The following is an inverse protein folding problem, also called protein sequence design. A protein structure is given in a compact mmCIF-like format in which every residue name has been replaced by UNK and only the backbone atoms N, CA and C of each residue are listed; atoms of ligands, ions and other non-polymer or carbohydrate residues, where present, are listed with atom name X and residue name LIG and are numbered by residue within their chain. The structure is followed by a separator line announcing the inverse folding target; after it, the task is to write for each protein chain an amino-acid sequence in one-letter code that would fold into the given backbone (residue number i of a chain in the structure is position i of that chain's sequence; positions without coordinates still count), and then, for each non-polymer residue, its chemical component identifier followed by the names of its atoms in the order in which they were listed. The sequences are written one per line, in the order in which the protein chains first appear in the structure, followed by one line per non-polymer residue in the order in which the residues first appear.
data_IF_073718466900
#
_entry.id   IF_073718466900
#
_cell.length_a   1.000
_cell.length_b   1.000
_cell.length_c   1.000
_cell.angle_alpha   90.00
_cell.angle_beta   90.00
_cell.angle_gamma   90.00
#
_symmetry.space_group_name_H-M   'P 1'
#
loop_
_entity.id
_entity.type
_entity.pdbx_description
1 polymer ?
#
# COMPACT_ATOMS: atom_id res chain seq x y z
N UNK A 1 15.56 -20.58 16.17
CA UNK A 1 14.37 -21.42 15.72
C UNK A 1 12.86 -20.14 15.21
N UNK A 2 12.59 -20.54 13.75
CA UNK A 2 11.90 -19.78 13.50
C UNK A 2 10.25 -20.31 13.90
N UNK A 3 9.61 -19.47 14.16
CA UNK A 3 8.20 -19.89 15.61
C UNK A 3 7.01 -19.09 14.79
N UNK A 4 7.59 -18.41 13.69
CA UNK A 4 6.46 -17.55 12.85
C UNK A 4 6.92 -17.59 11.27
N UNK A 5 5.84 -18.47 10.57
CA UNK A 5 6.04 -18.61 8.89
C UNK A 5 5.03 -17.67 8.55
N UNK A 6 5.70 -17.28 7.33
CA UNK A 6 4.69 -16.35 6.57
C UNK A 6 4.37 -16.91 5.02
N UNK A 7 2.62 -17.58 5.11
CA UNK A 7 2.87 -18.22 3.38
C UNK A 7 2.59 -16.54 2.79
N UNK A 8 2.66 -16.54 1.55
CA UNK A 8 2.63 -15.55 1.21
C UNK A 8 2.65 -15.60 -0.85
N UNK A 9 1.41 -15.30 -1.37
CA UNK A 9 1.88 -14.98 -2.90
C UNK A 9 2.48 -13.72 -3.48
N UNK A 10 3.48 -13.63 -3.82
CA UNK A 10 4.07 -12.68 -4.09
C UNK A 10 3.80 -11.73 -5.23
N UNK A 11 2.87 -12.81 -6.33
CA UNK A 11 2.37 -12.09 -7.45
C UNK A 11 0.74 -11.56 -7.59
N UNK A 12 0.22 -11.68 -5.89
CA UNK A 12 -0.97 -11.21 -5.68
C UNK A 12 -0.95 -10.08 -4.17
N UNK A 13 0.04 -9.97 -3.75
CA UNK A 13 0.30 -9.23 -2.12
C UNK A 13 1.16 -8.14 -1.84
N UNK A 14 2.38 -8.48 -2.75
CA UNK A 14 3.39 -7.28 -2.77
C UNK A 14 3.21 -5.86 -1.88
N UNK A 15 2.01 -5.13 -2.52
CA UNK A 15 2.24 -3.60 -1.30
C UNK A 15 1.96 -3.57 0.20
N UNK A 16 1.47 -5.22 0.86
CA UNK A 16 1.86 -5.25 2.31
C UNK A 16 2.61 -5.95 2.62
N UNK A 17 3.38 -7.40 2.00
CA UNK A 17 3.37 -8.04 2.38
C UNK A 17 5.02 -7.71 2.72
N UNK A 18 6.10 -7.20 2.23
CA UNK A 18 7.32 -7.04 2.42
C UNK A 18 7.33 -6.34 3.96
N UNK A 19 6.51 -5.00 4.00
CA UNK A 19 6.53 -4.35 4.95
C UNK A 19 5.49 -5.51 6.59
N UNK A 20 4.78 -6.11 6.16
CA UNK A 20 4.36 -6.84 7.38
C UNK A 20 5.61 -7.93 7.72
N UNK A 21 6.20 -8.52 6.76
CA UNK A 21 7.78 -9.52 7.10
C UNK A 21 8.41 -8.53 7.58
N UNK A 22 8.85 -7.51 7.45
CA UNK A 22 9.71 -6.68 8.06
C UNK A 22 9.47 -6.22 9.46
N UNK A 23 8.18 -5.52 9.54
CA UNK A 23 7.97 -5.48 11.04
C UNK A 23 7.95 -6.72 11.59
N UNK A 24 7.54 -7.64 11.32
CA UNK A 24 7.02 -9.03 11.86
C UNK A 24 8.83 -9.29 12.12
N UNK A 25 9.88 -9.02 11.74
CA UNK A 25 10.63 -9.36 12.10
C UNK A 25 11.59 -8.29 13.10
N UNK A 26 11.21 -7.43 12.88
CA UNK A 26 11.58 -6.07 13.39
C UNK A 26 11.48 -6.49 15.25
N UNK A 27 9.86 -7.01 15.10
CA UNK A 27 9.29 -7.19 16.61
C UNK A 27 9.85 -8.30 17.21
N UNK A 28 9.62 -9.19 16.85
CA UNK A 28 9.85 -10.76 16.60
C UNK A 28 11.52 -11.30 16.85
N UNK A 29 12.17 -10.86 16.05
CA UNK A 29 13.62 -10.92 15.58
C UNK A 29 14.01 -11.94 13.94
N UNK A 30 14.83 -11.39 13.70
CA UNK A 30 15.37 -11.99 12.04
C UNK A 30 15.10 -13.89 12.00
N UNK A 31 15.79 -13.90 13.60
CA UNK A 31 15.86 -15.22 12.93
C UNK A 31 13.88 -16.05 13.85
N UNK A 32 13.37 -15.51 14.32
CA UNK A 32 12.26 -15.78 14.53
C UNK A 32 11.16 -16.18 13.74
N UNK A 33 11.32 -15.24 12.44
CA UNK A 33 10.78 -14.82 11.59
C UNK A 33 10.93 -15.29 10.15
N UNK A 34 10.36 -16.77 9.24
CA UNK A 34 10.59 -17.17 8.32
C UNK A 34 9.79 -16.97 7.38
N UNK A 35 10.08 -16.50 5.88
CA UNK A 35 9.18 -15.86 5.16
C UNK A 35 9.97 -16.68 3.66
N UNK A 36 9.45 -17.40 2.94
CA UNK A 36 9.98 -17.19 1.45
C UNK A 36 10.37 -18.58 1.12
N UNK A 37 9.78 -19.48 -0.23
CA UNK A 37 10.50 -20.31 -0.47
C UNK A 37 12.07 -20.34 -1.64
N UNK A 38 11.65 -19.15 -2.16
CA UNK A 38 13.37 -19.01 -3.16
C UNK A 38 14.43 -19.02 -1.89
N UNK A 39 14.29 -18.72 -0.90
CA UNK A 39 15.76 -18.57 -0.51
C UNK A 39 16.49 -20.33 0.14
N UNK A 40 16.26 -21.20 -0.97
CA UNK A 40 16.64 -22.59 -0.74
C UNK A 40 18.00 -21.80 -1.65
N UNK A 41 19.07 -22.85 -1.13
CA UNK A 41 20.00 -22.99 -1.52
C UNK A 41 20.07 -23.87 -3.16
N UNK A 42 20.66 -23.53 -4.26
CA UNK A 42 20.56 -24.26 -5.24
C UNK A 42 20.91 -25.50 -4.94
N UNK A 43 20.71 -26.62 -5.01
CA UNK A 43 20.42 -27.99 -5.16
C UNK A 43 19.71 -28.55 -4.34
N UNK A 44 18.97 -28.19 -3.15
CA UNK A 44 18.97 -28.67 -1.61
C UNK A 44 16.96 -29.13 -2.78
N UNK A 45 16.80 -30.98 -1.52
CA UNK A 45 15.28 -30.71 -1.99
C UNK A 45 14.48 -30.00 -1.42
N UNK A 46 13.67 -28.66 -1.85
CA UNK A 46 13.00 -28.00 -1.10
C UNK A 46 11.87 -28.86 -0.47
N UNK A 47 11.66 -29.56 -0.83
CA UNK A 47 10.20 -30.68 0.14
C UNK A 47 10.79 -30.75 1.54
N UNK A 48 11.94 -31.23 1.69
CA UNK A 48 12.84 -31.44 2.94
C UNK A 48 12.72 -30.12 3.68
N UNK A 49 13.16 -29.04 2.80
CA UNK A 49 13.39 -27.86 3.72
C UNK A 49 11.92 -27.38 4.12
N UNK A 50 10.96 -27.08 3.40
CA UNK A 50 9.70 -27.22 3.81
C UNK A 50 9.16 -27.87 5.13
N UNK A 51 8.93 -29.28 5.26
CA UNK A 51 9.05 -30.17 5.92
C UNK A 51 9.44 -29.96 7.41
N UNK A 52 11.23 -29.48 7.52
CA UNK A 52 11.88 -28.90 8.62
C UNK A 52 11.82 -27.45 9.03
N UNK A 53 10.64 -26.92 8.21
CA UNK A 53 10.72 -25.77 8.70
C UNK A 53 9.06 -25.37 9.11
N UNK A 54 8.46 -26.15 8.66
CA UNK A 54 7.00 -26.38 9.32
C UNK A 54 7.09 -27.65 10.67
N UNK A 55 7.76 -27.86 10.81
CA UNK A 55 8.36 -29.38 12.14
C UNK A 55 8.77 -27.96 13.09
N UNK A 56 9.38 -27.06 13.03
CA UNK A 56 9.43 -26.14 14.62
C UNK A 56 8.82 -24.85 14.48
N UNK A 57 8.06 -24.38 13.21
CA UNK A 57 7.14 -23.41 13.38
C UNK A 57 5.61 -23.44 14.18
N UNK A 58 5.51 -22.45 14.85
CA UNK A 58 4.26 -22.51 15.59
C UNK A 58 3.31 -21.85 15.72
N UNK A 59 3.19 -20.87 14.26
CA UNK A 59 2.28 -19.62 13.97
C UNK A 59 2.68 -19.42 12.56
N UNK A 60 1.62 -20.04 11.86
CA UNK A 60 1.47 -19.41 9.85
C UNK A 60 0.84 -18.72 10.21
N UNK A 61 1.59 -17.21 9.20
CA UNK A 61 0.81 -16.45 8.73
C UNK A 61 0.46 -16.50 7.25
N UNK A 62 -0.88 -16.74 7.01
CA UNK A 62 -1.46 -16.98 5.58
C UNK A 62 -1.83 -15.53 5.15
N UNK A 63 -1.03 -15.04 4.39
CA UNK A 63 -1.60 -13.68 3.42
C UNK A 63 -1.96 -13.91 2.26
N UNK A 64 -3.25 -13.34 2.23
CA UNK A 64 -4.52 -13.49 1.05
C UNK A 64 -4.34 -11.77 0.56
N UNK A 65 -4.18 -12.15 -0.46
CA UNK A 65 -4.06 -10.50 -1.23
C UNK A 65 -5.46 -10.92 -2.06
N UNK A 66 -5.81 -9.64 -3.29
CA UNK A 66 -7.05 -9.75 -3.85
C UNK A 66 -7.01 -11.52 -5.32
N UNK A 67 -5.89 -11.43 -5.55
CA UNK A 67 -5.83 -12.34 -6.40
C UNK A 67 -5.33 -13.78 -5.77
N UNK A 68 -5.39 -13.71 -5.01
CA UNK A 68 -4.89 -15.37 -4.24
C UNK A 68 -5.50 -16.45 -3.99
N UNK A 69 -6.80 -15.96 -4.28
CA UNK A 69 -8.43 -17.52 -4.54
C UNK A 69 -7.87 -17.66 -6.27
N UNK A 70 -7.96 -16.68 -7.28
CA UNK A 70 -7.89 -16.92 -8.65
C UNK A 70 -6.58 -16.33 -9.28
N UNK A 71 -5.17 -16.32 -8.58
CA UNK A 71 -4.08 -16.53 -9.25
C UNK A 71 -3.99 -18.03 -10.25
N UNK A 72 -3.47 -17.56 -11.34
CA UNK A 72 -3.07 -18.80 -12.45
C UNK A 72 -1.62 -18.89 -12.53
N UNK A 73 -1.98 -19.92 -12.71
CA UNK A 73 -0.24 -20.65 -13.47
C UNK A 73 -0.03 -20.42 -14.92
N UNK A 74 1.26 -21.09 -15.43
CA UNK A 74 1.69 -20.38 -17.14
C UNK A 74 0.64 -21.10 -17.78
N UNK A 75 -0.22 -22.27 -17.33
CA UNK A 75 -0.93 -22.58 -18.04
C UNK A 75 -2.97 -21.81 -18.43
N UNK A 76 -3.06 -21.05 -17.32
CA UNK A 76 -4.28 -20.59 -16.99
C UNK A 76 -4.75 -20.81 -15.53
N UNK A 77 -4.73 -21.80 -15.35
CA UNK A 77 -5.24 -23.13 -14.16
C UNK A 77 -5.15 -22.25 -13.03
N UNK A 78 -6.31 -22.54 -12.02
CA UNK A 78 -5.89 -21.85 -10.97
C UNK A 78 -5.00 -22.39 -10.15
N UNK A 79 -3.81 -21.54 -9.45
CA UNK A 79 -3.08 -21.99 -8.75
C UNK A 79 -2.93 -22.69 -7.18
N UNK A 80 -3.95 -22.48 -6.27
CA UNK A 80 -4.60 -23.31 -5.29
C UNK A 80 -5.38 -24.54 -5.90
N UNK A 81 -5.51 -24.68 -7.21
CA UNK A 81 -6.04 -25.82 -7.47
C UNK A 81 -4.76 -26.60 -7.88
N UNK A 82 -4.20 -26.45 -8.17
CA UNK A 82 -2.83 -27.47 -8.29
C UNK A 82 -2.03 -27.76 -7.35
N UNK A 83 -2.03 -29.42 -7.26
CA UNK A 83 -1.56 -29.43 -5.88
C UNK A 83 -0.09 -29.51 -5.52
N UNK A 84 0.56 -29.18 -6.04
CA UNK A 84 2.03 -28.70 -6.51
C UNK A 84 2.20 -27.28 -5.87
N UNK A 85 1.55 -26.32 -5.86
CA UNK A 85 1.35 -24.77 -5.64
C UNK A 85 2.19 -24.72 -3.97
N UNK A 86 3.08 -24.05 -4.16
CA UNK A 86 3.36 -24.07 -2.62
C UNK A 86 2.88 -23.50 -1.75
N UNK A 87 1.85 -22.35 -1.88
CA UNK A 87 0.78 -21.23 -1.25
C UNK A 87 -0.22 -22.45 -0.74
N UNK A 88 -0.29 -23.38 -1.44
CA UNK A 88 -1.31 -24.25 -0.64
C UNK A 88 -0.88 -25.38 0.18
N UNK A 89 0.67 -25.94 -0.09
CA UNK A 89 1.21 -26.71 0.24
C UNK A 89 1.43 -26.65 1.93
N UNK A 90 1.70 -25.39 2.13
CA UNK A 90 2.03 -24.46 3.33
C UNK A 90 1.22 -24.45 3.86
N UNK A 91 -0.05 -23.91 3.47
CA UNK A 91 -1.23 -24.02 4.40
C UNK A 91 -2.15 -25.38 4.83
N UNK A 92 -2.03 -25.90 4.10
CA UNK A 92 -2.61 -27.40 4.31
C UNK A 92 -1.59 -28.10 5.59
N UNK A 93 -0.25 -27.99 5.28
CA UNK A 93 0.08 -28.91 6.33
C UNK A 93 0.55 -27.66 7.68
N UNK A 94 0.29 -26.58 7.98
CA UNK A 94 -0.30 -25.73 8.60
C UNK A 94 -1.60 -25.98 9.85
N UNK A 95 -2.62 -26.57 8.42
CA UNK A 95 -3.71 -26.69 8.92
C UNK A 95 -3.95 -28.23 9.23
N UNK A 96 -3.05 -29.04 8.71
CA UNK A 96 -2.96 -30.17 9.36
C UNK A 96 -2.26 -30.29 11.00
N UNK A 97 -1.78 -29.69 11.27
CA UNK A 97 -0.79 -29.33 12.52
C UNK A 97 -1.43 -29.15 13.60
N UNK A 98 -2.05 -29.44 14.52
CA UNK A 98 -2.53 -29.23 15.91
C UNK A 98 -1.72 -28.27 16.78
N UNK A 99 -0.69 -28.30 16.33
CA UNK A 99 0.92 -27.48 17.20
C UNK A 99 1.08 -26.40 16.43
N UNK A 100 0.33 -26.02 14.88
CA UNK A 100 0.85 -24.96 14.39
C UNK A 100 -0.81 -23.60 14.23
N UNK A 101 -0.58 -22.79 15.07
CA UNK A 101 -1.72 -21.82 14.84
C UNK A 101 -1.58 -20.91 13.91
N UNK A 102 -2.61 -21.12 12.90
CA UNK A 102 -2.84 -20.16 11.56
C UNK A 102 -3.90 -18.88 11.25
N UNK A 103 -2.92 -18.28 11.15
CA UNK A 103 -3.65 -16.71 11.08
C UNK A 103 -4.03 -16.17 10.08
N UNK A 104 -5.11 -16.34 9.43
CA UNK A 104 -5.28 -15.56 8.15
C UNK A 104 -5.05 -14.15 8.17
N UNK A 105 -4.01 -13.20 6.97
CA UNK A 105 -3.94 -11.75 6.99
C UNK A 105 -4.52 -11.37 5.88
N UNK A 106 -5.71 -10.83 5.92
CA UNK A 106 -6.28 -10.40 4.69
C UNK A 106 -6.08 -8.83 4.43
N UNK A 107 -5.52 -8.42 3.34
CA UNK A 107 -4.68 -7.46 2.62
C UNK A 107 -5.84 -6.76 1.84
N UNK A 108 -6.38 -5.83 2.46
CA UNK A 108 -7.77 -5.09 1.58
C UNK A 108 -7.25 -4.02 0.47
N UNK A 109 -8.11 -4.46 -0.06
CA UNK A 109 -9.60 -4.64 -0.55
C UNK A 109 -10.24 -6.20 -0.51
N UNK A 110 -9.16 -7.56 -0.64
CA UNK A 110 -9.24 -8.49 -0.49
C UNK A 110 -10.47 -8.89 0.83
N UNK A 111 -11.35 -9.99 0.19
CA UNK A 111 -12.29 -10.80 1.71
C UNK A 111 -11.62 -12.41 1.62
N UNK A 112 -12.02 -12.56 3.27
CA UNK A 112 -12.14 -13.99 3.24
C UNK A 112 -12.19 -15.17 2.27
N UNK A 113 -11.57 -15.89 1.45
CA UNK A 113 -12.41 -16.82 0.83
C UNK A 113 -13.64 -17.45 1.54
N UNK A 114 -14.40 -18.22 0.70
CA UNK A 114 -15.67 -18.92 1.13
C UNK A 114 -15.15 -20.19 0.90
N UNK A 115 -15.37 -21.21 1.82
CA UNK A 115 -15.35 -22.93 2.01
C UNK A 115 -15.28 -23.58 0.08
N UNK A 116 -16.10 -22.85 -0.41
CA UNK A 116 -16.43 -23.00 -1.93
C UNK A 116 -15.15 -22.73 -3.16
N UNK A 117 -14.64 -21.64 -2.80
CA UNK A 117 -13.88 -21.26 -3.55
C UNK A 117 -12.38 -21.20 -3.14
N UNK A 118 -11.91 -22.16 -1.93
CA UNK A 118 -10.43 -23.02 -1.75
C UNK A 118 -10.74 -24.77 -1.83
N UNK A 119 -9.57 -25.86 -2.60
CA UNK A 119 -9.62 -26.66 -2.01
C UNK A 119 -10.16 -27.12 -0.85
N UNK A 120 -10.60 -28.14 -0.77
CA UNK A 120 -11.26 -28.51 0.04
C UNK A 120 -10.25 -29.12 1.56
N UNK A 121 -9.18 -29.17 0.82
CA UNK A 121 -8.17 -29.36 2.04
C UNK A 121 -7.70 -28.01 2.51
N UNK A 122 -8.15 -26.89 2.40
CA UNK A 122 -7.59 -25.68 3.05
C UNK A 122 -9.34 -25.22 3.02
N UNK A 123 -10.36 -25.26 3.54
CA UNK A 123 -11.18 -25.46 3.72
C UNK A 123 -11.59 -24.63 5.33
N UNK A 124 -10.55 -25.59 6.36
CA UNK A 124 -10.34 -25.15 7.33
C UNK A 124 -9.61 -23.64 7.72
N UNK A 125 -8.96 -23.05 6.48
CA UNK A 125 -8.52 -21.33 6.49
C UNK A 125 -9.91 -20.72 6.65
N UNK A 126 -10.72 -21.32 5.98
CA UNK A 126 -11.95 -20.16 6.16
C UNK A 126 -12.59 -19.85 7.11
N UNK A 127 -12.74 -20.64 8.00
CA UNK A 127 -13.21 -20.62 9.44
C UNK A 127 -12.44 -20.44 10.84
N UNK A 128 -11.18 -19.59 9.89
CA UNK A 128 -10.25 -18.83 11.19
C UNK A 128 -10.57 -17.43 11.45
N UNK A 129 -10.56 -17.10 12.37
CA UNK A 129 -10.42 -14.94 12.83
C UNK A 129 -9.45 -14.76 11.44
N UNK A 130 -9.49 -13.62 10.95
CA UNK A 130 -8.61 -13.11 10.03
C UNK A 130 -8.24 -11.71 10.66
N UNK A 131 -6.94 -11.54 10.46
CA UNK A 131 -6.51 -10.04 10.95
C UNK A 131 -6.29 -9.44 9.37
N UNK A 132 -7.10 -8.35 9.23
CA UNK A 132 -7.56 -7.54 8.40
C UNK A 132 -6.46 -6.15 8.43
N UNK A 133 -5.77 -6.24 7.24
CA UNK A 133 -4.72 -5.04 7.14
C UNK A 133 -5.30 -4.39 6.09
N UNK A 134 -5.17 -3.15 6.23
CA UNK A 134 -5.60 -1.84 5.13
C UNK A 134 -3.96 -1.03 4.90
N UNK A 135 -4.41 -0.33 3.05
CA UNK A 135 -3.20 0.28 3.22
C UNK A 135 -2.94 1.47 3.79
N UNK A 136 -1.70 2.25 3.58
CA UNK A 136 -1.52 3.61 4.08
C UNK A 136 -1.14 3.80 5.70
N UNK A 137 -1.81 4.83 6.65
CA UNK A 137 -1.71 4.56 8.22
C UNK A 137 -2.48 3.91 8.85
N UNK A 138 -3.51 3.21 7.48
CA UNK A 138 -4.30 2.10 8.87
C UNK A 138 -3.54 0.51 8.93
N UNK A 139 -2.26 0.52 7.92
CA UNK A 139 -1.64 -0.76 7.93
C UNK A 139 -0.85 -1.17 9.42
N UNK A 140 -0.52 0.43 10.63
CA UNK A 140 0.07 -0.15 11.87
C UNK A 140 -1.17 -0.20 12.49
N UNK A 141 -2.74 -0.49 12.67
CA UNK A 141 -3.53 -0.65 13.36
C UNK A 141 -3.63 -2.22 12.66
N UNK A 142 -3.97 -3.00 12.18
CA UNK A 142 -3.64 -4.37 11.57
C UNK A 142 -2.84 -5.05 11.84
N UNK A 143 -1.22 -4.23 12.33
CA UNK A 143 -0.53 -5.36 12.22
C UNK A 143 -0.24 -4.90 14.16
N UNK A 144 -0.76 -3.92 14.75
CA UNK A 144 -0.78 -4.13 15.75
C UNK A 144 -1.89 -5.64 16.24
N UNK A 145 -2.94 -5.09 15.96
CA UNK A 145 -3.95 -6.37 16.29
C UNK A 145 -2.88 -8.16 15.90
N UNK A 146 -2.15 -7.89 14.91
CA UNK A 146 -1.71 -9.78 14.07
C UNK A 146 -0.79 -9.33 15.39
N UNK A 147 0.32 -8.50 15.80
CA UNK A 147 1.25 -8.97 16.87
C UNK A 147 1.13 -9.24 18.35
N UNK A 148 -0.42 -8.90 18.75
CA UNK A 148 -0.59 -8.97 19.55
C UNK A 148 -1.23 -10.16 19.57
N UNK A 149 -1.66 -10.76 18.89
CA UNK A 149 -2.35 -12.11 18.56
C UNK A 149 -1.34 -13.16 18.22
N UNK A 150 -0.11 -12.85 17.54
CA UNK A 150 1.25 -13.32 17.97
C UNK A 150 1.85 -13.83 18.87
N UNK A 151 1.47 -12.46 19.84
CA UNK A 151 1.80 -12.70 21.30
C UNK A 151 1.62 -13.43 22.36
N UNK A 152 0.16 -13.64 21.85
CA UNK A 152 -0.77 -14.64 22.89
C UNK A 152 -0.53 -15.80 22.41
N UNK A 153 -0.18 -16.21 21.46
CA UNK A 153 -0.07 -17.79 20.91
C UNK A 153 1.45 -18.16 21.32
N UNK A 154 2.55 -17.26 21.01
CA UNK A 154 3.68 -17.98 21.58
C UNK A 154 3.77 -17.92 22.90
N UNK A 155 3.35 -16.72 23.97
CA UNK A 155 3.19 -17.16 25.43
C UNK A 155 2.40 -18.10 26.12
N UNK A 156 0.92 -19.02 25.07
CA UNK A 156 0.48 -19.44 25.69
C UNK A 156 0.85 -20.69 25.29
N UNK A 157 2.52 -20.85 24.43
CA UNK A 157 3.03 -21.88 24.05
C UNK A 157 4.49 -21.86 25.17
N UNK A 158 4.61 -20.99 25.74
CA UNK A 158 5.74 -21.09 26.78
C UNK A 158 7.29 -20.59 26.01
N UNK A 159 6.59 -20.32 24.65
CA UNK A 159 8.05 -19.99 23.82
C UNK A 159 8.15 -18.00 24.42
N UNK A 160 8.79 -18.24 25.04
CA UNK A 160 9.66 -16.82 25.32
C UNK A 160 10.74 -16.20 24.45
N UNK A 161 10.27 -15.33 23.20
CA UNK A 161 11.24 -14.30 22.91
C UNK A 161 11.75 -13.68 23.42
N UNK A 162 12.89 -13.71 24.03
CA UNK A 162 13.39 -12.81 25.43
C UNK A 162 13.36 -11.44 23.89
N UNK A 163 12.86 -10.53 24.76
CA UNK A 163 13.37 -8.95 24.18
C UNK A 163 15.24 -8.72 24.28
N UNK A 164 15.51 -9.05 22.28
CA UNK A 164 16.67 -9.26 21.91
C UNK A 164 17.25 -7.38 21.67
N UNK A 165 16.58 -6.65 22.34
CA UNK A 165 16.80 -5.16 21.84
C UNK A 165 17.71 -4.51 23.55
N UNK A 166 17.36 -5.27 24.18
CA UNK A 166 18.26 -5.04 25.56
C UNK A 166 19.71 -5.66 26.11
N UNK A 167 20.39 -5.04 26.51
CA UNK A 167 21.56 -5.75 27.03
C UNK A 167 22.75 -6.30 26.14
N UNK A 168 23.63 -5.63 25.00
CA UNK A 168 24.65 -6.21 24.78
C UNK A 168 25.34 -6.72 25.66
N UNK A 169 26.69 -7.34 24.85
CA UNK A 169 27.72 -8.39 25.81
C UNK A 169 27.45 -8.92 26.87
N UNK A 170 27.98 -10.30 26.87
CA UNK A 170 28.49 -11.37 27.50
C UNK A 170 28.12 -11.71 28.58
N UNK A 171 27.86 -12.83 29.27
CA UNK A 171 28.16 -14.17 29.52
C UNK A 171 27.40 -15.32 29.89
N UNK A 172 28.18 -16.17 29.40
CA UNK A 172 27.88 -18.21 29.32
C UNK A 172 27.22 -18.38 30.64
N UNK A 173 26.17 -19.35 30.78
CA UNK A 173 26.23 -20.78 30.42
C UNK A 173 24.96 -21.31 30.24
N UNK A 174 25.31 -23.01 30.49
CA UNK A 174 24.27 -23.66 29.93
C UNK A 174 22.82 -24.32 30.47
N UNK A 175 21.95 -24.83 30.14
CA UNK A 175 22.31 -26.68 30.14
C UNK A 175 21.07 -26.61 29.82
N UNK A 176 20.38 -28.35 29.08
CA UNK A 176 19.47 -29.06 29.10
C UNK A 176 18.16 -29.28 28.52
N UNK A 177 16.97 -30.26 28.28
CA UNK A 177 17.32 -31.23 27.29
C UNK A 177 15.93 -31.82 27.21
N UNK A 178 15.65 -32.38 25.66
CA UNK A 178 14.91 -33.98 25.54
C UNK A 178 13.39 -33.60 26.05
N UNK A 179 12.15 -34.47 25.17
CA UNK A 179 12.15 -35.38 24.20
C UNK A 179 10.65 -35.39 23.71
N UNK A 180 10.05 -36.16 22.76
CA UNK A 180 9.27 -37.07 22.25
C UNK A 180 7.99 -37.25 22.28
N UNK A 181 6.77 -37.89 21.50
CA UNK A 181 6.81 -38.31 20.24
C UNK A 181 5.54 -38.93 19.97
N UNK A 182 4.73 -38.78 18.75
CA UNK A 182 3.96 -39.62 18.72
C UNK A 182 2.16 -39.83 18.83
N UNK A 183 1.07 -40.21 17.60
CA UNK A 183 0.81 -41.20 16.69
C UNK A 183 -0.43 -41.27 16.35
N UNK A 184 -0.74 -41.87 15.15
CA UNK A 184 -1.73 -41.30 14.00
C UNK A 184 -2.95 -42.90 13.84
N UNK A 185 -4.28 -42.86 13.42
CA UNK A 185 -4.94 -43.84 12.59
C UNK A 185 -6.25 -43.30 12.53
N UNK A 186 -7.31 -43.39 11.82
CA UNK A 186 -8.24 -44.49 11.15
C UNK A 186 -8.90 -43.96 10.11
N UNK A 187 -8.61 -44.47 8.49
CA UNK A 187 -9.47 -44.23 7.71
C UNK A 187 -10.48 -44.91 6.87
N UNK A 188 -11.47 -44.71 6.16
CA UNK A 188 -12.12 -45.84 5.11
C UNK A 188 -13.12 -46.04 5.46
N UNK A 189 -14.49 -45.66 5.20
CA UNK A 189 -16.00 -45.99 5.01
C UNK A 189 -16.84 -45.01 4.27
N UNK A 190 -16.46 -44.32 3.65
CA UNK A 190 -17.18 -42.94 3.19
C UNK A 190 -17.27 -42.32 2.21
N UNK A 191 -16.90 -43.67 1.13
CA UNK A 191 -16.54 -43.43 -0.53
C UNK A 191 -17.83 -43.68 -0.98
N UNK A 192 -18.73 -44.25 -0.79
CA UNK A 192 -19.82 -44.95 -1.68
C UNK A 192 -21.10 -44.03 -2.24
N UNK A 193 -21.64 -42.50 -0.94
CA UNK A 193 -22.41 -41.53 -1.15
C UNK A 193 -22.27 -40.54 -1.76
N UNK A 194 -20.82 -39.98 -2.33
CA UNK A 194 -20.40 -38.66 -2.56
C UNK A 194 -21.09 -38.63 -3.98
N UNK A 195 -21.04 -39.89 -5.03
CA UNK A 195 -21.52 -39.66 -6.26
C UNK A 195 -22.60 -39.81 -6.73
N UNK A 196 -23.66 -39.88 -6.18
CA UNK A 196 -24.76 -39.49 -6.79
C UNK A 196 -25.26 -38.18 -6.20
N UNK A 197 -24.91 -37.40 -5.51
CA UNK A 197 -24.77 -36.00 -5.39
C UNK A 197 -24.65 -34.79 -6.82
N UNK A 198 -23.08 -35.18 -6.95
CA UNK A 198 -22.43 -34.27 -8.25
C UNK A 198 -23.44 -34.41 -9.29
N UNK A 199 -24.32 -35.72 -9.42
CA UNK A 199 -24.95 -35.37 -10.85
C UNK A 199 -26.34 -34.37 -10.78
N UNK A 200 -26.98 -34.41 -10.23
CA UNK A 200 -27.99 -33.56 -9.97
C UNK A 200 -27.69 -32.16 -9.33
N UNK A 201 -27.03 -31.30 -9.06
CA UNK A 201 -26.22 -30.38 -9.18
C UNK A 201 -25.37 -29.38 -10.45
N UNK A 202 -24.92 -30.11 -11.20
CA UNK A 202 -24.76 -29.71 -12.59
C UNK A 202 -25.50 -29.04 -13.42
N UNK A 203 -26.71 -29.29 -13.55
CA UNK A 203 -27.82 -28.59 -14.48
C UNK A 203 -28.23 -27.10 -14.03
N UNK A 204 -28.20 -26.87 -12.85
CA UNK A 204 -28.60 -25.55 -12.39
C UNK A 204 -28.23 -24.08 -12.44
N UNK A 205 -26.75 -24.05 -13.06
CA UNK A 205 -25.66 -23.11 -12.91
C UNK A 205 -25.79 -22.02 -13.55
N UNK A 206 -26.11 -22.18 -15.06
CA UNK A 206 -25.61 -21.67 -16.09
C UNK A 206 -26.50 -20.42 -16.61
N UNK A 207 -26.64 -19.45 -15.93
CA UNK A 207 -27.58 -18.21 -16.48
C UNK A 207 -27.00 -17.22 -15.56
N UNK A 208 -26.33 -16.79 -14.59
CA UNK A 208 -26.17 -16.09 -13.78
C UNK A 208 -25.14 -14.79 -13.49
N UNK A 209 -23.41 -15.13 -14.30
CA UNK A 209 -22.24 -15.04 -13.80
C UNK A 209 -21.82 -13.59 -14.12
N UNK A 210 -22.64 -12.82 -14.98
CA UNK A 210 -21.26 -11.51 -15.42
C UNK A 210 -21.92 -10.19 -15.04
N UNK A 211 -22.75 -9.88 -14.08
CA UNK A 211 -22.94 -8.79 -13.48
C UNK A 211 -22.11 -8.53 -12.17
N UNK A 212 -21.48 -9.44 -11.15
CA UNK A 212 -21.62 -9.74 -9.94
C UNK A 212 -20.40 -8.35 -9.44
N UNK A 213 -19.09 -8.93 -10.52
CA UNK A 213 -17.89 -8.16 -9.96
C UNK A 213 -17.62 -6.91 -9.99
N UNK A 214 -17.85 -6.53 -10.92
CA UNK A 214 -17.74 -4.35 -10.99
C UNK A 214 -18.31 -4.08 -9.96
N UNK A 215 -19.75 -4.15 -9.45
CA UNK A 215 -20.42 -3.61 -8.64
C UNK A 215 -19.78 -3.64 -7.14
N UNK A 216 -18.80 -4.66 -7.05
CA UNK A 216 -18.38 -5.15 -5.83
C UNK A 216 -17.05 -4.04 -5.41
N UNK A 217 -16.08 -3.96 -6.39
CA UNK A 217 -14.89 -3.08 -6.49
C UNK A 217 -15.41 -1.02 -6.36
N UNK A 218 -16.06 -0.68 -7.32
CA UNK A 218 -17.12 0.33 -6.63
C UNK A 218 -17.39 0.77 -5.35
N UNK A 219 -18.03 -0.03 -4.87
CA UNK A 219 -18.47 -0.03 -3.45
C UNK A 219 -17.50 -0.26 -2.50
N UNK A 220 -16.60 -0.90 -2.79
CA UNK A 220 -15.24 -0.34 -1.57
C UNK A 220 -14.40 0.83 -2.09
N UNK A 221 -14.23 1.24 -2.80
CA UNK A 221 -13.44 2.97 -3.66
C UNK A 221 -14.77 3.78 -3.26
N UNK A 222 -16.06 3.39 -2.94
CA UNK A 222 -16.81 4.40 -2.61
C UNK A 222 -16.84 4.17 -1.16
N UNK A 223 -16.50 3.10 -0.43
CA UNK A 223 -16.65 3.52 1.19
C UNK A 223 -15.28 3.96 1.40
N UNK A 224 -13.69 4.36 0.74
CA UNK A 224 -12.92 4.75 1.29
C UNK A 224 -13.35 6.15 0.80
N UNK A 225 -13.50 6.47 -0.47
CA UNK A 225 -14.05 8.17 -0.59
C UNK A 225 -14.92 8.89 0.46
N UNK A 226 -15.97 8.14 0.96
CA UNK A 226 -16.72 8.11 1.80
C UNK A 226 -16.19 8.70 3.16
N UNK A 227 -15.58 7.76 3.68
CA UNK A 227 -14.38 7.63 4.82
C UNK A 227 -13.59 9.04 4.89
N UNK A 228 -12.74 9.39 3.70
CA UNK A 228 -11.96 10.49 3.52
C UNK A 228 -12.38 11.82 3.69
N UNK A 229 -13.87 11.74 2.58
CA UNK A 229 -14.47 12.91 3.28
C UNK A 229 -14.75 13.20 4.46
N UNK A 230 -15.11 12.25 5.19
CA UNK A 230 -16.04 12.15 6.51
C UNK A 230 -14.64 12.70 7.48
N UNK A 231 -13.35 12.07 7.50
CA UNK A 231 -12.51 12.48 7.87
C UNK A 231 -11.69 13.64 8.04
N UNK A 232 -12.30 14.10 6.20
CA UNK A 232 -11.57 16.17 6.47
C UNK A 232 -12.37 16.58 6.67
N UNK A 233 -13.89 16.17 6.56
CA UNK A 233 -15.00 17.25 7.25
C UNK A 233 -14.51 17.27 8.58
N UNK A 234 -14.29 16.14 9.75
CA UNK A 234 -14.11 15.79 10.75
C UNK A 234 -13.02 16.95 11.11
N UNK A 235 -12.09 16.83 10.85
CA UNK A 235 -10.70 17.47 10.54
C UNK A 235 -10.03 18.19 9.63
N UNK A 236 -10.11 19.67 9.50
CA UNK A 236 -10.21 20.15 8.22
C UNK A 236 -8.80 20.17 7.99
N UNK A 237 -7.93 20.40 6.58
CA UNK A 237 -7.14 20.54 5.99
C UNK A 237 -6.64 21.75 5.72
N UNK A 238 -6.33 22.78 6.99
CA UNK A 238 -6.33 23.72 6.72
C UNK A 238 -4.84 24.66 6.16
N UNK A 239 -5.39 25.48 5.34
CA UNK A 239 -3.79 26.01 4.89
C UNK A 239 -3.12 26.32 5.48
N UNK A 240 -1.62 26.58 5.43
CA UNK A 240 -0.49 26.90 6.29
C UNK A 240 -0.07 28.34 5.17
N UNK A 241 0.24 29.31 6.19
CA UNK A 241 0.57 30.39 6.14
C UNK A 241 2.90 30.04 5.86
N UNK A 242 3.22 29.87 6.46
CA UNK A 242 4.68 29.40 7.32
C UNK A 242 4.84 28.05 7.79
N UNK A 243 5.63 27.74 7.25
CA UNK A 243 6.17 26.04 7.50
C UNK A 243 7.64 26.31 8.12
N UNK A 244 7.79 25.36 9.40
CA UNK A 244 8.74 25.93 10.51
C UNK A 244 10.38 24.76 9.44
N UNK A 245 10.59 25.52 8.63
CA UNK A 245 11.33 24.75 7.15
C UNK A 245 12.86 25.63 7.09
N UNK A 246 13.51 25.71 6.71
CA UNK A 246 14.56 26.20 6.41
C UNK A 246 14.49 26.86 4.77
N UNK A 247 14.55 27.88 4.51
CA UNK A 247 14.41 27.97 3.26
C UNK A 247 15.74 28.76 2.51
N UNK A 248 16.12 27.87 1.52
CA UNK A 248 17.78 28.33 0.82
C UNK A 248 17.06 28.88 -0.79
N UNK A 249 17.69 30.01 -1.09
CA UNK A 249 17.29 31.10 -2.13
C UNK A 249 18.90 30.24 -2.93
N UNK A 250 18.76 29.48 -4.32
CA UNK A 250 19.54 29.10 -5.24
C UNK A 250 19.44 30.18 -6.52
N UNK A 251 20.74 29.79 -7.14
CA UNK A 251 21.00 30.77 -8.25
C UNK A 251 19.64 30.29 -9.04
N UNK A 252 19.61 28.73 -9.45
CA UNK A 252 18.77 28.25 -10.89
C UNK A 252 17.89 26.59 -9.70
N UNK A 253 16.77 26.73 -10.15
CA UNK A 253 16.36 25.32 -9.48
C UNK A 253 16.68 24.04 -10.70
N UNK A 254 17.16 23.12 -10.73
CA UNK A 254 17.92 21.66 -11.30
C UNK A 254 16.18 21.14 -11.48
N UNK A 255 16.60 20.15 -12.19
CA UNK A 255 15.40 19.52 -12.50
C UNK A 255 15.57 18.17 -11.80
N UNK A 256 14.43 17.55 -10.89
CA UNK A 256 14.29 16.43 -10.09
C UNK A 256 14.90 15.65 -11.04
N UNK A 257 15.58 14.47 -10.14
CA UNK A 257 16.13 13.45 -10.44
C UNK A 257 15.57 12.04 -9.84
N UNK A 258 14.27 11.40 -10.53
CA UNK A 258 13.74 9.98 -9.83
C UNK A 258 14.33 9.29 -9.87
N UNK A 259 15.33 8.37 -11.25
CA UNK A 259 15.89 7.38 -11.55
C UNK A 259 16.43 6.53 -10.00
N UNK A 260 17.29 7.27 -8.84
CA UNK A 260 17.63 6.79 -7.90
C UNK A 260 16.53 6.15 -7.28
N UNK A 261 15.42 6.22 -7.35
CA UNK A 261 14.00 5.81 -6.75
C UNK A 261 12.99 5.01 -7.20
N UNK A 262 12.34 3.95 -6.20
CA UNK A 262 10.84 3.65 -6.51
C UNK A 262 9.85 3.79 -5.80
N UNK A 263 8.70 4.39 -6.38
CA UNK A 263 7.39 4.78 -5.68
C UNK A 263 6.89 3.54 -5.58
N UNK A 264 6.85 2.90 -4.48
CA UNK A 264 5.73 1.86 -4.36
C UNK A 264 4.41 2.48 -4.00
N UNK A 265 4.49 3.69 -3.66
CA UNK A 265 2.68 4.32 -3.38
C UNK A 265 2.83 6.11 -3.76
N UNK A 266 2.09 6.64 -3.75
CA UNK A 266 1.90 7.95 -3.95
C UNK A 266 0.42 8.37 -3.89
N UNK A 267 0.12 9.32 -2.57
CA UNK A 267 -1.03 9.14 -2.53
C UNK A 267 -1.32 10.77 -2.27
N UNK A 268 -2.11 11.72 -2.99
CA UNK A 268 -2.07 12.35 -2.74
C UNK A 268 -3.85 12.98 -2.60
N UNK A 269 -3.74 14.02 -1.57
CA UNK A 269 -5.39 14.42 -1.26
C UNK A 269 -5.74 16.03 -1.05
N UNK A 270 -6.19 16.44 -1.99
CA UNK A 270 -6.68 17.62 -2.35
C UNK A 270 -8.20 18.44 -1.56
N UNK A 271 -7.62 19.55 -1.03
CA UNK A 271 -8.50 20.36 -0.19
C UNK A 271 -8.82 21.34 -0.88
N UNK A 272 -9.87 22.22 -1.74
CA UNK A 272 -10.28 22.90 -2.34
C UNK A 272 -11.20 23.81 -1.16
N UNK A 273 -11.17 23.34 0.15
CA UNK A 273 -12.71 23.99 0.80
C UNK A 273 -12.32 25.35 0.94
N UNK A 274 -11.07 25.87 0.72
CA UNK A 274 -10.41 27.44 1.32
C UNK A 274 -9.97 28.04 -0.60
N UNK A 275 -10.57 27.24 -1.27
CA UNK A 275 -10.29 27.63 -2.45
C UNK A 275 -11.50 28.51 -3.10
N UNK A 276 -11.35 29.81 -2.89
CA UNK A 276 -12.23 31.29 -3.67
C UNK A 276 -11.56 32.03 -4.44
N UNK A 277 -11.04 31.48 -5.77
CA UNK A 277 -10.74 31.91 -6.94
C UNK A 277 -10.97 33.54 -7.15
N UNK A 278 -12.41 33.90 -6.87
CA UNK A 278 -12.95 34.59 -6.96
C UNK A 278 -13.01 36.27 -6.25
N UNK A 279 -12.51 35.51 -4.61
CA UNK A 279 -11.70 36.84 -3.64
C UNK A 279 -10.51 37.21 -4.04
N UNK A 280 -9.62 37.25 -4.78
CA UNK A 280 -7.98 37.03 -5.50
C UNK A 280 -8.14 38.50 -5.40
N UNK A 281 -7.56 39.08 -4.77
CA UNK A 281 -7.62 40.84 -5.01
C UNK A 281 -5.95 40.79 -4.84
N UNK A 282 -5.39 42.37 -5.20
CA UNK A 282 -3.95 42.63 -5.09
C UNK A 282 -4.02 43.26 -3.73
N UNK A 283 -4.90 43.73 -3.29
CA UNK A 283 -4.54 44.53 -2.13
C UNK A 283 -4.15 43.23 -0.61
N UNK A 284 -4.70 42.26 -1.07
CA UNK A 284 -4.91 41.12 0.64
C UNK A 284 -3.79 40.11 0.27
N UNK A 285 -3.39 39.57 1.53
CA UNK A 285 -2.22 39.02 1.28
C UNK A 285 -2.08 37.49 1.10
N UNK A 286 -3.54 36.77 1.80
CA UNK A 286 -3.40 35.20 1.49
C UNK A 286 -5.28 35.34 1.19
N UNK A 287 -5.89 35.15 -0.09
CA UNK A 287 -7.54 34.76 -0.20
C UNK A 287 -8.54 33.30 -0.45
N UNK A 288 -7.26 33.03 -1.55
CA UNK A 288 -7.77 31.73 -2.00
C UNK A 288 -6.59 30.32 -1.34
N UNK A 289 -6.72 29.04 -0.82
CA UNK A 289 -6.04 28.24 -1.09
C UNK A 289 -6.22 27.03 -1.47
N UNK A 290 -5.56 26.62 -1.86
CA UNK A 290 -5.55 24.64 -2.51
C UNK A 290 -4.18 24.28 -1.45
N UNK A 291 -4.95 23.12 -0.92
CA UNK A 291 -4.36 22.27 -0.09
C UNK A 291 -4.12 20.91 -0.76
N UNK A 292 -2.50 20.53 -0.50
CA UNK A 292 -2.63 18.80 -0.98
C UNK A 292 -1.90 18.30 0.34
N UNK A 293 -2.37 17.24 0.86
CA UNK A 293 -1.19 16.32 2.00
C UNK A 293 -0.85 15.49 1.11
N UNK A 294 0.13 15.17 1.17
CA UNK A 294 0.95 13.79 0.21
C UNK A 294 1.11 12.92 1.59
N UNK A 295 1.67 11.41 0.94
CA UNK A 295 2.26 10.50 1.57
C UNK A 295 2.26 9.58 0.10
N UNK A 296 4.18 9.31 0.32
CA UNK A 296 4.86 8.58 -0.21
C UNK A 296 5.35 7.16 0.44
N UNK A 297 5.61 6.28 -0.30
CA UNK A 297 6.62 5.16 0.33
C UNK A 297 7.18 4.71 -0.94
N UNK A 298 8.84 5.16 -0.58
CA UNK A 298 9.75 5.14 -1.76
C UNK A 298 11.04 3.97 -1.25
N UNK A 299 11.67 3.52 -2.41
CA UNK A 299 12.62 2.78 -1.64
C UNK A 299 13.75 3.49 -2.72
N UNK A 300 14.75 3.69 -1.89
CA UNK A 300 16.25 4.10 -1.93
C UNK A 300 16.95 3.07 -3.06
N UNK A 301 17.18 3.35 -4.68
CA UNK A 301 17.77 2.45 -5.26
C UNK A 301 19.15 2.89 -5.48
N UNK A 302 19.54 3.73 -5.50
CA UNK A 302 21.04 4.38 -5.40
C UNK A 302 21.62 5.45 -4.81
N UNK A 303 22.69 5.39 -4.83
CA UNK A 303 23.67 6.26 -3.56
C UNK A 303 23.12 7.76 -3.72
N UNK A 304 22.10 7.94 -3.44
CA UNK A 304 22.36 9.84 -3.87
C UNK A 304 21.82 10.36 -2.07
N UNK A 305 21.68 10.91 -2.01
CA UNK A 305 21.90 11.37 -0.65
C UNK A 305 20.72 12.72 -0.73
N UNK A 306 19.63 12.88 -1.53
CA UNK A 306 18.84 13.91 -1.67
C UNK A 306 17.80 13.12 -2.50
N UNK A 307 16.59 13.57 -2.27
CA UNK A 307 15.45 13.51 -2.95
C UNK A 307 14.85 14.64 -3.16
N UNK A 308 14.32 14.68 -4.38
CA UNK A 308 13.57 16.48 -4.52
C UNK A 308 12.12 16.31 -5.19
N UNK A 309 11.45 17.27 -4.54
CA UNK A 309 10.10 17.34 -5.18
C UNK A 309 9.87 19.20 -5.45
N UNK A 310 9.87 18.95 -6.63
CA UNK A 310 9.01 20.31 -7.13
C UNK A 310 7.69 20.74 -7.42
N UNK A 311 7.09 21.94 -7.25
CA UNK A 311 6.01 22.43 -7.35
C UNK A 311 6.04 23.88 -7.34
N UNK A 312 5.24 24.05 -8.40
CA UNK A 312 5.26 25.49 -8.86
C UNK A 312 3.63 26.28 -9.17
N UNK A 313 3.66 27.24 -9.24
CA UNK A 313 2.73 28.38 -8.62
C UNK A 313 2.84 29.73 -9.90
N UNK A 314 1.94 29.61 -10.39
CA UNK A 314 1.33 31.07 -10.95
C UNK A 314 0.79 32.25 -9.81
N UNK A 315 0.23 31.78 -9.29
CA UNK A 315 0.01 32.51 -7.87
C UNK A 315 1.05 32.95 -6.74
N UNK A 316 0.40 33.44 -5.56
CA UNK A 316 1.28 34.61 -5.04
C UNK A 316 2.47 33.95 -4.15
N UNK A 317 1.99 32.08 -3.68
CA UNK A 317 3.14 31.55 -3.12
C UNK A 317 2.78 30.38 -3.01
N UNK A 318 3.64 29.44 -2.43
CA UNK A 318 3.73 27.92 -2.06
C UNK A 318 4.58 27.72 -1.13
N UNK A 319 3.76 26.78 -0.30
CA UNK A 319 4.19 26.40 1.02
C UNK A 319 4.56 25.35 0.85
N UNK A 320 5.64 24.70 1.59
CA UNK A 320 5.85 23.01 1.84
C UNK A 320 6.23 22.54 3.04
N UNK A 321 5.25 21.95 4.07
CA UNK A 321 5.17 21.81 5.33
C UNK A 321 5.17 20.30 5.56
N UNK A 322 6.51 20.13 5.90
CA UNK A 322 6.77 18.42 6.28
C UNK A 322 5.65 18.09 7.32
N UNK A 323 5.54 16.51 7.60
CA UNK A 323 4.35 16.50 8.53
C UNK A 323 5.39 15.96 9.42
N UNK A 324 5.10 15.31 11.09
CA UNK A 324 5.53 14.45 11.74
C UNK A 324 6.34 13.59 11.17
N UNK A 325 7.64 12.86 11.34
CA UNK A 325 8.32 11.54 10.80
C UNK A 325 8.80 12.08 9.38
N UNK A 326 8.18 12.84 8.55
CA UNK A 326 9.19 13.00 7.03
C UNK A 326 10.50 13.25 7.67
N UNK A 327 11.99 12.39 7.06
CA UNK A 327 12.82 13.07 6.90
C UNK A 327 13.49 14.53 6.88
N UNK A 328 14.64 14.58 7.44
CA UNK A 328 15.23 16.16 7.38
C UNK A 328 15.03 16.63 5.88
N UNK A 329 14.53 18.07 6.06
CA UNK A 329 14.60 18.40 4.55
C UNK A 329 14.98 20.44 4.99
N UNK A 330 15.28 20.73 3.35
CA UNK A 330 14.92 22.40 3.83
C UNK A 330 13.90 22.52 2.06
N UNK A 331 13.54 24.14 2.03
CA UNK A 331 12.85 24.38 0.93
C UNK A 331 14.48 24.93 -0.08
N UNK A 332 14.20 24.56 -1.68
CA UNK A 332 15.33 25.95 -2.47
C UNK A 332 14.45 26.53 -3.23
N UNK A 333 14.64 27.69 -3.12
CA UNK A 333 13.95 28.68 -4.16
C UNK A 333 14.38 29.30 -5.29
N UNK A 334 13.88 29.52 -6.13
CA UNK A 334 14.90 30.00 -7.32
C UNK A 334 14.09 31.52 -7.24
N UNK A 335 14.86 32.70 -7.49
CA UNK A 335 14.77 33.75 -7.49
C UNK A 335 14.27 34.78 -8.34
N UNK A 336 14.46 33.87 -9.43
CA UNK A 336 13.58 34.41 -11.11
C UNK A 336 12.51 32.97 -11.22
N UNK A 337 11.89 33.96 -11.77
CA UNK A 337 10.51 33.18 -12.37
C UNK A 337 10.80 32.14 -13.65
N UNK A 338 10.70 30.98 -13.33
CA UNK A 338 11.06 29.80 -14.50
C UNK A 338 9.33 30.22 -15.71
N UNK A 339 10.13 29.83 -16.31
CA UNK A 339 8.86 29.76 -17.76
C UNK A 339 8.55 28.54 -18.10
N UNK A 340 7.39 28.17 -17.81
CA UNK A 340 6.71 26.63 -18.19
C UNK A 340 5.73 26.85 -19.00
N UNK A 341 6.01 26.44 -20.22
CA UNK A 341 5.17 26.39 -21.78
C UNK A 341 5.03 28.55 -21.89
N UNK A 342 3.80 28.63 -21.67
CA UNK A 342 3.40 29.93 -22.12
C UNK A 342 3.33 30.61 -20.55
N UNK A 343 3.45 30.15 -19.27
CA UNK A 343 3.30 31.28 -18.03
C UNK A 343 4.47 31.02 -17.53
N UNK A 344 4.70 32.15 -16.62
CA UNK A 344 5.61 32.98 -15.80
C UNK A 344 5.21 32.41 -14.36
N UNK A 345 5.81 31.34 -13.72
CA UNK A 345 5.85 30.66 -12.11
C UNK A 345 6.78 30.58 -11.25
N UNK A 346 6.42 31.19 -10.02
CA UNK A 346 7.17 30.62 -9.10
C UNK A 346 7.42 29.01 -8.96
N UNK A 347 8.59 28.39 -8.76
CA UNK A 347 9.09 27.28 -8.59
C UNK A 347 9.92 27.34 -7.22
N UNK A 348 9.54 26.36 -6.45
CA UNK A 348 9.79 25.20 -4.59
C UNK A 348 10.58 24.16 -5.23
N UNK A 349 11.28 23.63 -4.79
CA UNK A 349 11.81 22.16 -4.20
C UNK A 349 11.73 22.11 -2.60
N UNK A 350 11.12 21.08 -2.64
CA UNK A 350 11.20 20.39 -1.03
C UNK A 350 12.40 19.45 -1.46
N UNK A 351 13.42 19.34 -0.81
CA UNK A 351 14.85 18.84 -0.87
C UNK A 351 14.87 17.86 0.81
N UNK A 352 14.80 16.73 0.27
CA UNK A 352 14.72 15.72 1.34
C UNK A 352 16.13 14.96 1.36
N UNK A 353 16.52 14.70 2.84
CA UNK A 353 17.86 14.35 2.73
C UNK A 353 17.39 12.97 3.51
N UNK A 354 18.14 11.98 2.03
CA UNK A 354 18.19 10.29 2.07
C UNK A 354 19.29 9.84 2.38
N UNK A 355 20.35 10.08 3.31
CA UNK A 355 21.82 10.04 3.20
C UNK A 355 21.99 8.63 4.21
N UNK A 356 20.94 8.62 5.49
CA UNK A 356 20.70 7.90 6.41
C UNK A 356 20.00 6.47 6.03
N UNK A 357 19.50 6.86 4.63
CA UNK A 357 18.95 5.21 4.17
C UNK A 357 19.65 4.83 3.34
N UNK A 358 19.47 3.36 3.46
CA UNK A 358 20.43 2.85 2.72
C UNK A 358 20.00 2.25 1.36
N UNK A 359 20.72 1.75 0.21
CA UNK A 359 20.24 1.31 -0.90
C UNK A 359 19.21 -0.01 -0.41
N UNK A 360 18.21 -0.05 -1.65
CA UNK A 360 17.36 -0.57 -0.95
C UNK A 360 16.05 -0.81 0.41
N UNK A 361 16.31 0.31 0.60
CA UNK A 361 15.79 0.58 1.98
C UNK A 361 14.62 1.14 1.71
N UNK A 362 13.52 0.90 2.15
CA UNK A 362 11.79 1.26 2.36
C UNK A 362 11.74 2.71 3.16
N UNK A 363 11.15 3.66 2.49
CA UNK A 363 10.96 4.61 4.54
C UNK A 363 9.57 5.52 3.28
N UNK A 364 9.13 6.11 4.30
CA UNK A 364 7.64 7.16 4.27
C UNK A 364 8.17 8.16 4.22
N UNK A 365 7.57 9.19 2.94
CA UNK A 365 7.72 10.69 3.16
C UNK A 365 6.43 11.22 3.25
N UNK A 366 6.23 12.04 4.08
CA UNK A 366 4.38 12.63 4.36
C UNK A 366 5.01 14.03 4.47
N UNK A 367 4.12 15.11 3.87
CA UNK A 367 3.91 16.86 3.68
C UNK A 367 2.92 17.07 2.98
N UNK A 368 2.72 18.26 3.81
CA UNK A 368 1.42 18.85 3.18
C UNK A 368 2.19 20.26 1.91
N UNK A 369 1.71 20.65 0.93
CA UNK A 369 1.72 21.50 -0.09
C UNK A 369 0.47 22.40 -0.36
N UNK A 370 1.01 23.91 0.56
CA UNK A 370 -0.67 25.23 -0.01
C UNK A 370 0.19 25.88 -1.08
N UNK A 371 -0.78 26.08 -2.03
CA UNK A 371 -0.98 26.69 -3.13
C UNK A 371 -1.84 28.11 -2.56
N UNK A 372 -1.32 29.37 -2.84
CA UNK A 372 -1.93 30.54 -2.02
C UNK A 372 -2.06 31.48 -3.52
N UNK A 373 -3.29 31.74 -3.63
CA UNK A 373 -4.08 33.08 -4.57
C UNK A 373 -3.42 32.30 -5.68
N UNK A 374 -3.69 30.90 -6.42
CA UNK A 374 -2.99 30.19 -7.20
C UNK A 374 -4.29 30.51 -8.33
N UNK A 375 -3.89 31.08 -9.59
CA UNK A 375 -4.73 32.50 -10.36
C UNK A 375 -6.04 31.35 -11.05
N UNK A 376 -6.76 32.47 -11.13
CA UNK A 376 -8.18 32.37 -12.07
C UNK A 376 -7.85 32.09 -13.52
N UNK A 377 -7.15 30.86 -13.85
CA UNK A 377 -7.00 30.46 -15.34
C UNK A 377 -8.46 30.14 -15.67
N UNK A 378 -8.74 30.81 -16.99
CA UNK A 378 -10.00 30.51 -17.67
C UNK A 378 -10.61 28.77 -17.49
N UNK A 379 -9.45 27.94 -17.03
CA UNK A 379 -9.28 26.12 -16.90
C UNK A 379 -8.66 26.03 -15.74
N UNK A 380 -8.73 26.42 -14.50
CA UNK A 380 -7.89 25.83 -13.59
C UNK A 380 -7.43 24.54 -13.62
N UNK A 381 -6.29 23.87 -13.10
CA UNK A 381 -6.19 21.90 -13.09
C UNK A 381 -5.15 22.16 -11.87
N UNK A 382 -5.08 21.24 -11.63
CA UNK A 382 -3.74 20.48 -10.59
C UNK A 382 -3.54 18.79 -10.65
N UNK A 383 -2.84 18.54 -10.06
CA UNK A 383 -2.50 17.44 -10.93
C UNK A 383 -1.31 16.08 -9.86
N UNK A 384 -1.31 15.23 -10.65
CA UNK A 384 -0.06 14.39 -10.01
C UNK A 384 0.62 13.55 -11.05
N UNK A 385 1.73 13.54 -10.64
CA UNK A 385 3.31 13.33 -11.80
C UNK A 385 3.31 11.41 -11.45
N UNK A 386 3.71 10.86 -12.56
CA UNK A 386 4.18 9.37 -11.84
C UNK A 386 5.48 9.70 -12.16
N UNK A 387 6.39 8.67 -12.07
CA UNK A 387 7.50 8.22 -11.78
C UNK A 387 8.13 7.02 -12.21
N UNK A 388 9.49 6.77 -12.74
CA UNK A 388 9.89 4.85 -12.93
C UNK A 388 9.42 4.40 -11.77
N UNK A 389 8.49 3.77 -11.84
CA UNK A 389 8.77 2.17 -10.48
C UNK A 389 7.41 2.69 -10.15
N UNK A 390 6.55 3.92 -10.13
CA UNK A 390 5.24 4.03 -9.79
C UNK A 390 4.58 2.80 -9.79
N UNK A 391 4.10 2.21 -8.81
CA UNK A 391 3.13 0.93 -8.76
C UNK A 391 1.77 1.60 -8.59
N UNK A 392 1.46 2.84 -7.86
CA UNK A 392 0.08 3.41 -7.62
C UNK A 392 0.27 4.73 -7.50
N UNK A 393 -0.52 5.51 -8.06
CA UNK A 393 -1.19 6.94 -7.93
C UNK A 393 -2.44 7.00 -7.20
N UNK A 394 -3.08 7.54 -6.52
CA UNK A 394 -3.96 7.70 -5.65
C UNK A 394 -3.86 9.35 -5.58
N UNK A 395 -5.76 10.05 -5.93
CA UNK A 395 -5.67 11.18 -5.59
C UNK A 395 -7.15 11.13 -5.34
N UNK A 396 -7.44 11.78 -4.02
CA UNK A 396 -8.42 11.97 -3.59
C UNK A 396 -8.62 13.53 -3.48
N UNK A 397 -9.83 13.77 -4.00
CA UNK A 397 -10.05 15.61 -4.14
C UNK A 397 -11.53 16.08 -3.67
N UNK A 398 -11.52 16.67 -3.05
CA UNK A 398 -12.88 17.55 -2.14
C UNK A 398 -12.76 18.86 -2.37
N UNK A 399 -13.96 18.92 -2.87
CA UNK A 399 -14.23 20.41 -3.40
C UNK A 399 -14.61 21.83 -2.34
N UNK A 400 -14.40 22.76 -2.96
CA UNK A 400 -15.75 23.81 -1.97
C UNK A 400 -16.79 23.74 -1.24
N UNK A 401 -17.59 22.68 -2.08
CA UNK A 401 -19.14 22.43 -2.42
C UNK A 401 -19.76 21.32 -2.94
N UNK A 402 -20.84 21.23 -3.00
CA UNK A 402 -21.18 20.57 -4.50
C UNK A 402 -21.42 20.87 -5.64
N UNK A 403 -20.98 19.98 -6.36
CA UNK A 403 -21.34 20.38 -8.06
C UNK A 403 -19.79 20.67 -8.48
N UNK A 404 -18.66 20.81 -7.40
CA UNK A 404 -17.10 21.37 -7.62
C UNK A 404 -17.20 20.79 -8.65
N UNK A 405 -16.83 19.23 -9.06
CA UNK A 405 -16.24 18.55 -9.88
C UNK A 405 -17.04 18.20 -10.65
N UNK A 406 -18.13 19.00 -11.34
CA UNK A 406 -19.56 18.66 -12.25
C UNK A 406 -18.88 18.76 -13.24
N UNK A 407 -17.87 19.97 -14.09
CA UNK A 407 -17.20 19.65 -15.39
C UNK A 407 -15.77 19.04 -15.24
N UNK A 408 -15.56 18.32 -14.34
CA UNK A 408 -14.05 17.64 -13.95
C UNK A 408 -13.80 17.01 -15.38
N UNK A 409 -12.47 17.77 -15.82
CA UNK A 409 -11.70 16.75 -17.46
C UNK A 409 -10.53 16.28 -16.89
N UNK A 410 -10.23 15.25 -17.49
CA UNK A 410 -8.70 14.57 -16.99
C UNK A 410 -8.20 14.45 -18.28
N UNK A 411 -6.87 14.97 -18.12
CA UNK A 411 -5.77 15.54 -19.19
C UNK A 411 -4.44 14.55 -18.86
N UNK A 412 -3.73 14.03 -19.72
CA UNK A 412 -2.62 13.81 -19.63
C UNK A 412 -1.55 14.16 -20.89
N UNK A 413 0.17 14.45 -20.26
CA UNK A 413 0.85 14.82 -21.21
C UNK A 413 2.17 14.49 -21.03
N UNK A 414 3.37 14.14 -21.74
CA UNK A 414 4.22 13.69 -21.50
C UNK A 414 5.32 14.98 -20.66
N UNK A 415 5.07 15.97 -20.99
CA UNK A 415 6.02 17.31 -20.62
C UNK A 415 4.84 18.42 -20.94
N UNK A 416 5.05 19.73 -20.60
CA UNK A 416 4.56 20.79 -20.18
C UNK A 416 4.44 21.44 -22.03
N UNK A 417 5.45 20.95 -22.52
CA UNK A 417 5.43 21.26 -23.66
C UNK A 417 4.69 20.41 -25.17
N UNK A 418 4.46 19.20 -24.23
CA UNK A 418 3.29 18.58 -25.22
C UNK A 418 1.85 18.24 -25.12
N UNK A 419 1.48 18.09 -26.14
CA UNK A 419 0.31 18.50 -26.59
C UNK A 419 -1.14 17.47 -25.46
N UNK A 420 -1.91 17.76 -24.80
CA UNK A 420 -2.69 17.12 -23.75
C UNK A 420 -3.57 15.99 -24.37
N UNK A 421 -3.47 14.94 -23.93
CA UNK A 421 -4.16 13.66 -24.43
C UNK A 421 -5.42 13.88 -23.47
N UNK A 422 -6.58 13.00 -23.87
CA UNK A 422 -7.55 12.66 -23.04
C UNK A 422 -7.09 11.48 -21.81
N UNK A 423 -7.73 11.47 -20.45
CA UNK A 423 -7.19 10.24 -19.65
C UNK A 423 -8.29 9.93 -19.28
N UNK A 424 -8.73 8.53 -19.79
CA UNK A 424 -9.75 8.00 -19.13
C UNK A 424 -9.17 6.72 -18.41
N UNK A 425 -8.34 6.62 -17.99
CA UNK A 425 -7.33 5.75 -17.64
C UNK A 425 -7.54 5.60 -16.01
N UNK A 426 -7.28 4.57 -15.36
CA UNK A 426 -7.56 4.43 -14.01
C UNK A 426 -8.85 4.63 -13.12
N UNK A 427 -9.28 3.55 -12.11
CA UNK A 427 -10.35 3.40 -11.51
C UNK A 427 -10.75 4.93 -11.26
N UNK A 428 -12.13 5.26 -10.67
CA UNK A 428 -12.78 6.40 -10.55
C UNK A 428 -13.98 6.33 -9.64
N UNK A 429 -13.94 7.34 -8.70
CA UNK A 429 -15.17 7.07 -7.81
C UNK A 429 -15.50 8.89 -7.70
N UNK A 430 -16.74 8.85 -7.87
CA UNK A 430 -17.39 10.21 -7.66
C UNK A 430 -18.40 10.56 -6.65
N UNK A 431 -18.30 11.14 -5.71
CA UNK A 431 -19.72 11.76 -4.33
C UNK A 431 -20.93 11.83 -5.03
N UNK A 432 -21.46 11.74 -4.43
CA UNK A 432 -23.13 11.48 -5.36
C UNK A 432 -23.86 13.10 -5.15
N UNK A 433 -23.04 14.00 -4.71
CA UNK A 433 -23.15 15.59 -5.06
C UNK A 433 -22.64 16.52 -6.19
N UNK A 434 -21.09 15.17 -6.84
CA UNK A 434 -20.28 15.96 -7.16
C UNK A 434 -19.69 16.91 -6.32
N UNK A 435 -19.37 16.55 -5.15
CA UNK A 435 -18.29 17.49 -4.56
C UNK A 435 -17.01 17.40 -4.18
N UNK A 436 -16.70 15.54 -4.12
CA UNK A 436 -15.53 14.81 -4.07
C UNK A 436 -15.55 13.92 -4.95
N UNK A 437 -13.77 13.52 -5.33
CA UNK A 437 -13.79 12.10 -5.94
C UNK A 437 -12.86 11.38 -5.27
N UNK A 438 -12.46 10.09 -5.98
CA UNK A 438 -11.00 9.59 -5.68
C UNK A 438 -10.84 9.06 -7.08
N UNK A 439 -9.51 9.40 -7.52
CA UNK A 439 -8.95 8.47 -8.74
C UNK A 439 -7.85 7.46 -8.25
N UNK A 440 -8.07 6.09 -8.79
CA UNK A 440 -6.64 5.30 -8.84
C UNK A 440 -6.20 4.86 -9.73
N UNK A 441 -5.12 5.11 -10.17
CA UNK A 441 -4.19 4.78 -11.11
C UNK A 441 -2.91 3.82 -10.61
N UNK A 442 -3.73 2.19 -11.60
CA UNK A 442 -2.49 1.16 -11.25
C UNK A 442 -1.56 1.32 -12.29
N UNK A 443 0.08 1.24 -11.58
CA UNK A 443 0.87 0.72 -12.54
C UNK A 443 1.09 2.27 -13.89
N UNK A 444 0.88 3.34 -13.37
CA UNK A 444 0.55 4.64 -14.19
C UNK A 444 2.18 4.47 -15.17
N UNK A 445 1.80 4.72 -16.33
CA UNK A 445 2.97 5.21 -17.51
C UNK A 445 4.10 6.15 -16.67
N UNK A 446 5.45 6.03 -17.03
CA UNK A 446 6.58 6.64 -15.67
C UNK A 446 6.75 8.41 -16.66
N UNK A 447 6.28 8.93 -15.52
CA UNK A 447 6.97 9.82 -16.68
C UNK A 447 5.72 11.42 -17.34
N UNK A 448 4.74 10.61 -16.60
CA UNK A 448 3.45 11.52 -17.38
C UNK A 448 2.91 12.47 -16.20
N UNK A 449 2.31 14.01 -16.81
CA UNK A 449 1.43 14.55 -15.90
C UNK A 449 0.47 14.33 -16.01
N UNK A 450 -0.64 14.23 -14.87
CA UNK A 450 -2.26 14.10 -15.34
C UNK A 450 -2.92 14.93 -14.52
N UNK A 451 -3.67 16.06 -15.03
CA UNK A 451 -4.10 17.05 -14.84
C UNK A 451 -5.59 17.07 -15.21
N UNK A 452 -6.03 17.72 -13.57
CA UNK A 452 -7.58 17.32 -13.33
C UNK A 452 -8.09 19.26 -13.87
N UNK A 453 -8.82 19.32 -14.41
CA UNK A 453 -9.51 20.48 -15.49
C UNK A 453 -10.67 20.61 -14.51
N UNK A 454 -11.55 21.55 -13.47
CA UNK A 454 -12.39 21.45 -12.90
C UNK A 454 -13.01 22.89 -12.76
#
# INVERSE_FOLDING_TARGET
MSHIFVSYRRDDSNWATDRLIAKLRDRFGHEAVFHDVDDIEPGLDFRSVLENRLTTCSILVAVIGEQWVNSKDRLGKRRLTNPDDWVRIEIESGLSKESVVVIPVVLRPAQMPSAEQVPASLSGLCYRQEVAIFPGSDFDIGFRRLSTAIDKVLRARGIELSDMSADAFGIMDSTKSNLLRNGVTIALGMVLVVVAVVVILSWNVETNSTGITQNKSLSADQQDLDRVIKRVVDNPISPEKKAEIEERHVPALGQPDYSNFEFRFDESIWSFREFHPELVSNELEYQSAMVRDRTLIVVKTGTVNQLRFQARTTGKDLIFSPKPGCPPSHIETDRSLVDTGIFRTQAKHLCIDVSEFEVNQEFAISFRTTYWDAPEEESPWFGAMSYPGCLKLKVISIGAGPNFFEKLQRKKCSSFESPLEDCNDGQWVISKDKGAFLWIMPSPEPHKIYMFFF
#
